data_IF_953132059720
#
_entry.id   IF_953132059720
#
_cell.length_a   1.000
_cell.length_b   1.000
_cell.length_c   1.000
_cell.angle_alpha   90.00
_cell.angle_beta   90.00
_cell.angle_gamma   90.00
#
_symmetry.space_group_name_H-M   'P 1'
#
loop_
_entity.id
_entity.type
_entity.pdbx_description
1 polymer ?
#
# COMPACT_ATOMS: atom_id res chain seq x y z
N UNK A 1 -25.79 35.11 -56.71
CA UNK A 1 -25.14 34.23 -57.51
C UNK A 1 -25.57 32.76 -56.28
N UNK A 2 -26.12 31.58 -56.53
CA UNK A 2 -26.58 30.84 -55.91
C UNK A 2 -25.87 30.05 -55.60
N UNK A 3 -24.78 29.10 -54.56
CA UNK A 3 -24.46 27.57 -54.74
C UNK A 3 -25.31 27.14 -53.71
N UNK A 4 -26.35 26.00 -53.35
CA UNK A 4 -26.75 25.24 -52.91
C UNK A 4 -25.83 24.42 -52.50
N UNK A 5 -25.77 23.97 -51.04
CA UNK A 5 -25.13 22.44 -50.98
C UNK A 5 -25.78 21.99 -49.52
N UNK A 6 -26.43 21.00 -49.47
CA UNK A 6 -27.26 20.30 -48.48
C UNK A 6 -25.65 19.12 -48.33
N UNK A 7 -25.69 19.61 -47.12
CA UNK A 7 -25.01 18.84 -46.25
C UNK A 7 -25.78 18.06 -45.86
N UNK A 8 -25.99 16.35 -45.55
CA UNK A 8 -26.43 15.30 -45.37
C UNK A 8 -26.23 15.02 -43.99
N UNK A 9 -26.56 15.06 -42.74
CA UNK A 9 -25.80 15.08 -41.26
C UNK A 9 -26.53 13.60 -41.45
N UNK A 10 -25.88 12.54 -41.60
CA UNK A 10 -25.78 11.58 -41.05
C UNK A 10 -26.20 11.17 -39.41
N UNK A 11 -27.04 11.03 -38.44
CA UNK A 11 -27.57 11.05 -37.32
C UNK A 11 -27.06 9.02 -37.09
N UNK A 12 -25.67 8.85 -37.35
CA UNK A 12 -25.37 7.44 -36.20
C UNK A 12 -26.19 7.12 -35.23
N UNK A 13 -27.31 6.54 -35.56
CA UNK A 13 -28.30 6.11 -33.97
C UNK A 13 -27.53 4.84 -33.99
N UNK A 14 -26.77 5.08 -32.84
CA UNK A 14 -25.83 3.86 -31.82
C UNK A 14 -27.03 2.95 -31.24
N UNK A 15 -27.40 2.13 -31.68
CA UNK A 15 -28.86 1.15 -31.58
C UNK A 15 -27.89 1.05 -30.14
N UNK A 16 -29.11 1.01 -29.04
CA UNK A 16 -29.39 0.79 -27.59
C UNK A 16 -28.96 -1.44 -27.37
N UNK A 17 -28.77 -1.94 -28.55
CA UNK A 17 -28.54 -2.86 -28.34
C UNK A 17 -27.14 -3.53 -28.26
N UNK A 18 -25.83 -2.38 -29.07
CA UNK A 18 -24.58 -2.35 -28.90
C UNK A 18 -23.93 -1.97 -27.13
N UNK A 19 -24.98 -1.34 -26.76
CA UNK A 19 -24.43 -1.06 -25.14
C UNK A 19 -24.57 -2.13 -24.22
N UNK A 20 -25.61 -3.08 -24.37
CA UNK A 20 -25.88 -4.27 -23.56
C UNK A 20 -24.57 -5.17 -23.46
N UNK A 21 -23.93 -5.82 -24.55
CA UNK A 21 -22.85 -6.63 -24.37
C UNK A 21 -21.71 -5.92 -23.52
N UNK A 22 -21.29 -5.03 -23.52
CA UNK A 22 -20.13 -3.93 -23.23
C UNK A 22 -20.40 -3.66 -21.90
N UNK A 23 -21.35 -3.26 -21.35
CA UNK A 23 -22.18 -3.71 -19.80
C UNK A 23 -21.99 -4.73 -19.01
N UNK A 24 -22.48 -6.13 -19.40
CA UNK A 24 -22.63 -7.30 -19.21
C UNK A 24 -21.27 -7.82 -18.76
N UNK A 25 -20.38 -7.26 -20.12
CA UNK A 25 -18.68 -8.18 -19.71
C UNK A 25 -18.20 -7.15 -19.12
N UNK A 26 -18.27 -6.15 -18.98
CA UNK A 26 -17.51 -5.31 -17.59
C UNK A 26 -18.43 -5.55 -16.23
N UNK A 27 -19.58 -5.99 -16.34
CA UNK A 27 -20.01 -6.17 -14.88
C UNK A 27 -19.45 -8.28 -14.20
N UNK A 28 -19.58 -8.42 -15.86
CA UNK A 28 -18.95 -10.07 -15.71
C UNK A 28 -17.27 -10.08 -14.98
N UNK A 29 -16.73 -9.00 -15.85
CA UNK A 29 -15.46 -9.21 -15.03
C UNK A 29 -14.98 -8.52 -13.80
N UNK A 30 -15.71 -7.75 -13.24
CA UNK A 30 -15.60 -6.71 -12.08
C UNK A 30 -15.83 -8.15 -10.78
N UNK A 31 -16.75 -9.20 -11.17
CA UNK A 31 -17.59 -9.94 -10.48
C UNK A 31 -16.05 -10.95 -9.93
N UNK A 32 -15.40 -11.32 -11.32
CA UNK A 32 -14.66 -12.72 -11.54
C UNK A 32 -13.17 -12.31 -10.56
N UNK A 33 -12.95 -10.54 -10.48
CA UNK A 33 -12.01 -9.75 -10.15
C UNK A 33 -12.07 -9.66 -8.47
N UNK A 34 -13.44 -9.31 -7.81
CA UNK A 34 -13.92 -9.61 -6.78
C UNK A 34 -13.61 -10.88 -5.98
N UNK A 35 -14.10 -12.04 -6.50
CA UNK A 35 -13.80 -13.36 -6.52
C UNK A 35 -12.22 -13.60 -6.47
N UNK A 36 -11.62 -13.42 -7.20
CA UNK A 36 -10.43 -13.58 -7.00
C UNK A 36 -9.71 -12.79 -5.49
N UNK A 37 -9.73 -11.56 -5.61
CA UNK A 37 -9.42 -11.03 -4.20
C UNK A 37 -9.96 -11.95 -2.78
N UNK A 38 -11.07 -12.30 -3.12
CA UNK A 38 -11.39 -13.26 -1.48
C UNK A 38 -10.79 -14.62 -1.77
N UNK A 39 -10.74 -15.06 -3.15
CA UNK A 39 -9.75 -16.27 -2.97
C UNK A 39 -7.77 -15.73 -2.47
N UNK A 40 -7.48 -15.03 -2.72
CA UNK A 40 -6.22 -14.25 -2.34
C UNK A 40 -7.07 -13.94 -1.04
N UNK A 41 -7.30 -13.42 -0.21
CA UNK A 41 -7.43 -13.42 1.14
C UNK A 41 -7.51 -14.91 2.14
N UNK A 42 -8.52 -15.91 1.16
CA UNK A 42 -8.69 -17.10 1.83
C UNK A 42 -7.43 -17.31 1.82
N UNK A 43 -6.32 -17.41 0.57
CA UNK A 43 -5.14 -18.60 0.73
C UNK A 43 -4.43 -17.96 1.50
N UNK A 44 -3.82 -16.72 1.82
CA UNK A 44 -3.35 -16.17 2.30
C UNK A 44 -3.90 -16.15 4.03
N UNK A 45 -4.63 -16.30 4.65
CA UNK A 45 -5.12 -16.70 5.46
C UNK A 45 -4.60 -18.51 5.96
N UNK A 46 -4.52 -19.12 4.96
CA UNK A 46 -3.89 -20.38 5.23
C UNK A 46 -2.72 -20.20 5.33
N UNK A 47 -1.67 -19.32 5.24
CA UNK A 47 -0.20 -19.42 5.31
C UNK A 47 0.14 -18.48 6.54
N UNK A 48 -0.69 -17.31 6.67
CA UNK A 48 -0.55 -16.56 7.86
C UNK A 48 -2.12 -16.37 8.69
N UNK A 49 -1.54 -16.85 9.89
CA UNK A 49 -2.70 -17.49 11.06
C UNK A 49 -2.95 -16.10 11.73
N UNK A 50 -4.46 -16.27 12.10
CA UNK A 50 -5.23 -15.30 12.77
C UNK A 50 -4.41 -13.31 12.45
N UNK A 51 -4.29 -13.09 11.24
CA UNK A 51 -3.78 -11.76 11.06
C UNK A 51 -4.91 -11.10 10.37
N UNK A 52 -6.03 -11.65 9.90
CA UNK A 52 -6.77 -11.15 8.39
C UNK A 52 -6.70 -10.02 8.48
N UNK A 53 -7.36 -9.18 9.62
CA UNK A 53 -7.41 -7.59 9.34
C UNK A 53 -6.13 -6.86 9.20
N UNK A 54 -4.98 -7.62 9.59
CA UNK A 54 -3.58 -6.89 9.32
C UNK A 54 -3.36 -7.08 7.79
N UNK A 55 -3.44 -8.08 7.05
CA UNK A 55 -3.10 -8.82 5.52
C UNK A 55 -4.21 -7.96 4.70
N UNK A 56 -5.73 -7.89 4.98
CA UNK A 56 -6.47 -7.29 4.26
C UNK A 56 -6.14 -5.98 3.72
N UNK A 57 -5.37 -5.13 4.95
CA UNK A 57 -4.97 -3.79 5.45
C UNK A 57 -3.72 -3.53 4.32
N UNK A 58 -2.97 -4.34 4.19
CA UNK A 58 -1.83 -4.64 3.33
C UNK A 58 -2.37 -4.87 1.83
N UNK A 59 -3.51 -5.95 1.54
CA UNK A 59 -3.72 -5.74 0.36
C UNK A 59 -4.38 -4.56 -0.14
N UNK A 60 -5.00 -4.28 0.36
CA UNK A 60 -5.98 -2.41 0.48
C UNK A 60 -4.47 -1.91 0.07
N UNK A 61 -3.02 -1.67 0.61
CA UNK A 61 -2.37 -0.53 0.11
C UNK A 61 -1.34 -1.17 -0.89
N UNK A 62 -1.82 -2.25 -1.51
CA UNK A 62 -0.84 -2.87 -2.50
C UNK A 62 -2.68 -2.46 -3.79
N UNK A 63 -3.05 -2.37 -3.59
CA UNK A 63 -4.59 -2.07 -4.37
C UNK A 63 -4.57 -0.57 -4.25
N UNK A 64 -3.80 0.05 -3.52
CA UNK A 64 -4.05 1.81 -3.63
C UNK A 64 -2.94 2.27 -3.93
N UNK A 65 -1.97 1.49 -4.57
CA UNK A 65 -0.67 2.03 -4.83
C UNK A 65 0.45 2.41 -4.14
N UNK A 66 0.11 1.88 -2.62
CA UNK A 66 1.24 1.91 -1.57
C UNK A 66 2.09 1.35 -1.11
N UNK A 67 3.01 1.53 -0.27
CA UNK A 67 4.01 1.41 0.59
C UNK A 67 3.45 0.96 2.01
N UNK A 68 4.16 0.07 2.44
CA UNK A 68 3.51 -0.64 3.97
C UNK A 68 5.00 -0.74 4.45
N UNK A 69 4.39 0.23 6.19
CA UNK A 69 5.82 0.35 7.03
C UNK A 69 4.80 -1.09 7.96
N UNK A 70 5.79 -1.71 8.32
CA UNK A 70 5.52 -2.60 9.59
C UNK A 70 6.33 -2.61 10.87
N UNK A 71 5.82 -2.01 11.78
CA UNK A 71 6.61 -1.68 13.13
C UNK A 71 6.24 -2.85 14.03
N UNK A 72 7.47 -3.64 14.50
CA UNK A 72 6.96 -5.30 15.03
C UNK A 72 8.42 -5.83 15.78
N UNK A 73 8.29 -6.28 16.51
CA UNK A 73 9.43 -7.22 17.05
C UNK A 73 10.14 -8.04 16.41
N UNK A 74 11.10 -8.56 15.88
CA UNK A 74 11.58 -10.09 15.02
C UNK A 74 10.39 -11.22 15.34
N UNK A 75 10.79 -11.78 14.43
CA UNK A 75 9.78 -13.24 14.38
C UNK A 75 8.43 -13.25 14.30
N UNK A 76 8.14 -12.19 14.00
CA UNK A 76 5.73 -12.28 14.02
C UNK A 76 5.43 -12.43 12.62
N UNK A 77 6.51 -12.97 11.92
CA UNK A 77 5.95 -13.36 9.97
C UNK A 77 5.95 -12.23 9.34
N UNK A 78 6.71 -11.50 9.76
CA UNK A 78 6.47 -10.22 8.36
C UNK A 78 7.58 -10.73 7.07
N UNK A 79 8.55 -11.08 7.23
CA UNK A 79 9.52 -11.89 5.80
C UNK A 79 8.20 -13.08 5.00
N UNK A 80 7.64 -13.67 6.29
CA UNK A 80 6.49 -14.57 5.88
C UNK A 80 5.23 -13.92 5.06
N UNK A 81 4.66 -12.75 5.34
CA UNK A 81 3.62 -12.32 4.88
C UNK A 81 3.92 -11.59 3.63
N UNK A 82 4.90 -10.84 3.64
CA UNK A 82 5.73 -10.69 1.70
C UNK A 82 5.71 -11.89 1.14
N UNK A 83 6.56 -12.57 1.71
CA UNK A 83 6.50 -13.80 0.75
C UNK A 83 5.44 -14.47 -0.05
N UNK A 84 4.53 -14.57 1.09
CA UNK A 84 3.28 -15.22 0.64
C UNK A 84 2.40 -14.17 -0.10
N UNK A 85 2.74 -12.67 -0.01
CA UNK A 85 1.63 -11.96 -0.80
C UNK A 85 1.92 -11.95 -2.52
N UNK A 86 3.76 -11.87 -2.31
CA UNK A 86 4.37 -11.70 -3.74
C UNK A 86 3.83 -13.32 -4.55
N UNK A 87 3.81 -13.82 -3.86
CA UNK A 87 3.66 -15.87 -4.74
C UNK A 87 1.76 -15.69 -4.79
N UNK A 88 1.41 -15.12 -3.88
CA UNK A 88 -0.24 -15.20 -4.25
C UNK A 88 -0.45 -14.16 -5.59
N UNK A 89 0.47 -13.29 -5.48
CA UNK A 89 0.34 -12.40 -6.20
C UNK A 89 1.26 -12.54 -7.69
N UNK A 90 1.64 -13.54 -8.22
CA UNK A 90 2.59 -13.50 -8.99
C UNK A 90 3.34 -12.80 -9.25
N UNK A 91 4.04 -12.18 -8.59
CA UNK A 91 4.93 -11.26 -8.03
C UNK A 91 6.48 -11.47 -8.16
N UNK A 92 7.36 -10.80 -8.88
CA UNK A 92 8.79 -10.73 -8.54
C UNK A 92 9.13 -10.28 -7.42
N UNK A 93 9.90 -11.34 -6.16
CA UNK A 93 10.55 -10.79 -4.94
C UNK A 93 11.98 -10.36 -5.05
N UNK A 94 11.88 -9.52 -4.06
CA UNK A 94 13.24 -9.15 -3.53
C UNK A 94 13.43 -8.79 -2.12
N UNK A 95 14.73 -9.19 -1.72
CA UNK A 95 14.74 -8.69 0.02
C UNK A 95 15.82 -8.16 0.18
N UNK A 96 16.16 -7.02 1.19
CA UNK A 96 17.50 -6.71 0.96
C UNK A 96 17.25 -6.77 2.75
N UNK A 97 18.15 -6.44 3.77
CA UNK A 97 18.21 -6.47 5.27
C UNK A 97 18.99 -5.24 5.23
N UNK A 98 18.39 -4.21 5.70
CA UNK A 98 19.31 -2.96 5.96
C UNK A 98 20.75 -3.33 7.28
N UNK A 99 21.97 -2.93 7.07
CA UNK A 99 22.63 -2.81 7.93
C UNK A 99 23.08 -1.44 7.69
N UNK A 100 24.55 -1.09 8.97
CA UNK A 100 25.26 0.28 8.34
C UNK A 100 25.95 -0.04 7.27
N UNK A 101 26.20 -1.31 6.38
CA UNK A 101 27.91 -1.58 5.60
C UNK A 101 26.20 -1.39 4.27
N UNK A 102 24.89 -1.30 4.10
CA UNK A 102 24.32 -1.27 3.23
C UNK A 102 24.75 0.24 2.24
N UNK A 103 24.88 0.25 1.43
CA UNK A 103 24.73 1.68 0.16
C UNK A 103 23.79 1.65 -0.81
N UNK A 104 23.63 3.03 -0.84
CA UNK A 104 22.73 3.66 -2.24
C UNK A 104 22.74 2.33 -3.11
N UNK A 105 23.79 1.98 -3.67
CA UNK A 105 23.77 1.17 -5.06
C UNK A 105 23.62 -0.17 -5.05
N UNK A 106 23.16 -0.68 -3.49
CA UNK A 106 22.89 -1.89 -3.66
C UNK A 106 21.32 -1.71 -3.46
N UNK A 107 20.57 -0.25 -2.97
CA UNK A 107 19.24 -0.38 -3.44
C UNK A 107 18.97 0.01 -5.08
N UNK A 108 19.55 1.12 -5.66
CA UNK A 108 18.94 1.59 -6.91
C UNK A 108 20.10 0.87 -8.02
N UNK A 109 21.01 -0.02 -7.81
CA UNK A 109 21.76 -0.42 -8.84
C UNK A 109 23.46 0.45 -9.02
N UNK A 110 24.08 0.29 -9.76
CA UNK A 110 25.06 1.03 -10.25
C UNK A 110 25.65 0.47 -12.05
N UNK A 111 26.47 1.43 -12.98
CA UNK A 111 26.59 1.13 -13.58
C UNK A 111 28.46 0.73 -14.08
N UNK A 112 28.51 -0.69 -14.25
CA UNK A 112 29.85 -1.07 -14.53
C UNK A 112 30.78 -1.06 -15.72
N UNK A 113 32.03 -0.63 -16.11
CA UNK A 113 32.31 -1.32 -17.47
C UNK A 113 32.90 -2.61 -17.39
N UNK A 114 32.49 -2.92 -18.58
CA UNK A 114 32.06 -4.31 -19.13
C UNK A 114 33.30 -4.63 -19.82
N UNK A 115 34.67 -5.31 -19.94
CA UNK A 115 35.73 -5.44 -20.87
C UNK A 115 35.56 -6.12 -21.83
N UNK A 116 34.53 -7.03 -21.77
CA UNK A 116 34.15 -8.19 -22.88
C UNK A 116 33.02 -6.93 -24.50
N UNK A 117 32.18 -6.19 -23.67
CA UNK A 117 31.56 -5.52 -24.32
C UNK A 117 31.98 -3.98 -24.98
N UNK A 118 33.26 -3.69 -24.15
CA UNK A 118 33.84 -2.17 -24.06
C UNK A 118 32.43 -1.22 -23.33
N UNK A 119 31.78 -1.56 -23.17
CA UNK A 119 30.35 -0.51 -22.86
C UNK A 119 30.03 -0.73 -21.53
N UNK A 120 29.64 0.27 -20.97
CA UNK A 120 29.13 0.46 -19.39
C UNK A 120 27.95 -0.26 -19.25
N UNK A 121 27.58 -0.90 -18.48
CA UNK A 121 26.23 -2.00 -18.39
C UNK A 121 25.65 -1.76 -17.52
N UNK A 122 24.74 -0.89 -16.82
CA UNK A 122 23.75 -0.90 -15.70
C UNK A 122 23.63 -2.36 -15.12
N UNK A 123 23.71 -2.35 -13.69
CA UNK A 123 23.43 -3.28 -12.79
C UNK A 123 22.25 -3.03 -11.95
N UNK A 124 21.30 -3.96 -11.96
CA UNK A 124 20.25 -3.66 -11.69
C UNK A 124 20.02 -3.92 -9.94
N UNK A 125 20.23 -3.11 -8.81
CA UNK A 125 19.92 -3.23 -7.82
C UNK A 125 18.48 -3.76 -7.04
N UNK A 126 18.43 -3.59 -5.59
CA UNK A 126 17.27 -4.48 -5.20
C UNK A 126 16.11 -4.14 -5.32
N UNK A 127 15.83 -2.83 -6.05
CA UNK A 127 14.52 -1.97 -6.38
C UNK A 127 13.84 -2.84 -7.67
N UNK A 128 14.66 -3.59 -8.28
CA UNK A 128 13.84 -3.78 -9.43
C UNK A 128 12.89 -4.98 -9.50
N UNK A 129 12.45 -5.00 -8.86
CA UNK A 129 11.17 -6.34 -9.02
C UNK A 129 9.94 -6.13 -8.76
N UNK A 130 8.95 -6.05 -8.30
CA UNK A 130 7.38 -5.99 -8.20
C UNK A 130 7.35 -6.07 -6.84
N UNK A 131 8.35 -6.33 -5.70
CA UNK A 131 7.51 -6.45 -4.59
C UNK A 131 9.35 -6.40 -3.37
N UNK A 132 9.24 -5.47 -3.05
CA UNK A 132 10.63 -5.44 -2.22
C UNK A 132 10.23 -5.14 -0.70
N UNK A 133 10.81 -6.56 -0.31
CA UNK A 133 11.20 -6.45 1.32
C UNK A 133 12.86 -5.88 1.60
N UNK A 134 12.09 -4.60 1.87
CA UNK A 134 13.36 -3.78 2.90
C UNK A 134 13.34 -3.80 4.64
N UNK A 135 13.69 -4.99 4.70
CA UNK A 135 13.71 -5.09 6.50
C UNK A 135 14.85 -4.43 7.15
N UNK A 136 14.57 -4.03 8.33
CA UNK A 136 15.39 -3.20 9.15
C UNK A 136 15.59 -2.15 8.88
N UNK A 137 14.74 -0.99 8.22
CA UNK A 137 14.87 0.09 7.06
C UNK A 137 15.57 1.26 8.25
N UNK A 138 15.10 1.06 9.29
CA UNK A 138 16.04 1.72 10.21
C UNK A 138 17.38 1.57 11.16
N UNK A 139 18.11 0.76 10.22
CA UNK A 139 19.97 0.03 10.99
C UNK A 139 20.44 0.82 9.90
N UNK A 140 20.47 1.62 8.52
CA UNK A 140 21.26 1.79 7.59
C UNK A 140 21.44 3.32 7.91
N UNK A 141 22.27 3.91 6.55
CA UNK A 141 22.17 5.55 6.64
C UNK A 141 21.24 6.31 6.24
N UNK A 142 20.99 7.36 6.50
CA UNK A 142 20.04 8.14 5.72
C UNK A 142 20.34 8.17 4.20
N UNK A 143 21.05 7.94 3.61
CA UNK A 143 21.92 8.57 2.31
C UNK A 143 20.86 7.45 1.79
N UNK A 144 21.35 5.79 2.22
CA UNK A 144 20.49 4.94 1.83
C UNK A 144 19.13 4.70 2.28
N UNK A 145 18.94 4.97 2.91
CA UNK A 145 17.21 5.28 3.21
C UNK A 145 16.54 6.60 2.70
N UNK A 146 16.84 7.54 1.91
CA UNK A 146 16.52 8.49 1.14
C UNK A 146 16.74 7.58 -0.57
N UNK A 147 17.67 6.97 -0.95
CA UNK A 147 17.71 6.20 -2.01
C UNK A 147 16.65 5.42 -2.57
N UNK A 148 16.51 4.82 -0.96
CA UNK A 148 15.22 4.02 -1.06
C UNK A 148 13.54 4.54 -1.32
N UNK A 149 13.33 6.02 -0.29
CA UNK A 149 12.38 6.45 -0.68
C UNK A 149 12.12 7.17 -1.99
N UNK A 150 12.95 7.71 -2.56
CA UNK A 150 12.75 8.28 -3.63
C UNK A 150 12.65 7.34 -4.76
N UNK A 151 13.14 5.96 -4.64
CA UNK A 151 12.52 5.05 -5.81
C UNK A 151 10.96 5.22 -5.68
N UNK A 152 10.55 4.66 -4.29
CA UNK A 152 9.34 4.47 -3.94
C UNK A 152 8.21 5.62 -4.14
N UNK A 153 8.87 6.62 -4.17
CA UNK A 153 8.13 8.09 -4.56
C UNK A 153 7.98 7.97 -6.54
N UNK A 154 9.33 8.05 -6.59
CA UNK A 154 9.61 8.24 -8.94
C UNK A 154 9.03 6.82 -9.42
N UNK A 155 8.86 5.75 -8.72
CA UNK A 155 8.82 4.62 -9.54
C UNK A 155 10.08 4.67 -10.32
N UNK A 156 11.05 5.28 -10.28
CA UNK A 156 12.22 5.28 -11.53
C UNK A 156 13.25 5.20 -10.46
N UNK A 157 14.10 5.07 -11.13
CA UNK A 157 16.01 4.75 -10.81
C UNK A 157 16.87 5.96 -11.85
N UNK A 158 17.31 6.61 -11.65
CA UNK A 158 18.67 6.90 -12.18
C UNK A 158 19.63 6.96 -12.05
N UNK A 159 20.26 6.70 -12.51
CA UNK A 159 21.88 6.05 -12.64
C UNK A 159 22.57 6.58 -13.85
N UNK A 160 23.84 7.45 -13.56
CA UNK A 160 24.53 7.76 -14.86
C UNK A 160 24.10 8.48 -15.36
N UNK A 161 22.93 9.70 -15.23
CA UNK A 161 22.13 10.28 -16.33
C UNK A 161 21.03 8.93 -16.96
N UNK A 162 21.26 7.84 -17.12
CA UNK A 162 19.85 6.93 -17.55
C UNK A 162 19.10 6.48 -16.22
N UNK A 163 17.58 6.76 -16.67
CA UNK A 163 16.72 6.59 -16.48
C UNK A 163 16.11 5.08 -16.37
N UNK A 164 16.31 4.74 -15.09
CA UNK A 164 15.42 2.82 -15.34
C UNK A 164 13.73 2.99 -14.76
N UNK A 165 12.91 2.52 -15.48
CA UNK A 165 11.78 2.67 -14.53
C UNK A 165 11.52 1.08 -13.86
N UNK A 166 10.89 1.02 -12.53
CA UNK A 166 10.97 -0.38 -11.73
C UNK A 166 10.03 -1.16 -12.35
N UNK A 167 9.92 -2.51 -12.15
CA UNK A 167 9.13 -2.84 -12.77
C UNK A 167 7.42 -2.78 -11.95
N UNK A 168 6.67 -2.70 -12.89
CA UNK A 168 5.05 -2.54 -11.91
C UNK A 168 4.27 -3.46 -11.91
N UNK A 169 3.39 -3.84 -10.60
CA UNK A 169 3.22 -2.93 -9.91
C UNK A 169 4.14 -2.71 -9.13
N UNK A 170 4.82 -1.78 -8.45
CA UNK A 170 6.39 -1.88 -7.46
C UNK A 170 5.36 -1.23 -6.10
N UNK A 171 5.76 -2.29 -5.49
CA UNK A 171 5.15 -2.34 -3.42
C UNK A 171 6.49 -2.54 -2.50
N UNK A 172 6.98 -1.57 -1.59
CA UNK A 172 7.82 -2.17 -0.63
C UNK A 172 7.24 -2.14 0.57
N UNK A 173 7.31 -3.25 1.18
CA UNK A 173 7.03 -3.63 2.57
C UNK A 173 8.27 -3.13 3.61
N UNK A 174 8.10 -2.31 4.46
CA UNK A 174 9.37 -1.82 4.98
C UNK A 174 9.21 -2.56 6.12
N UNK A 175 10.31 -2.51 7.27
CA UNK A 175 9.98 -3.34 8.33
C UNK A 175 11.07 -2.67 9.25
N UNK A 176 10.37 -1.74 10.51
CA UNK A 176 11.27 -1.31 11.55
C UNK A 176 10.89 -2.34 13.25
N UNK A 177 12.11 -2.32 13.85
CA UNK A 177 12.25 -2.67 15.14
C UNK A 177 12.11 -1.78 16.06
N UNK A 178 11.02 -1.15 16.67
CA UNK A 178 10.46 0.03 17.50
C UNK A 178 11.21 0.03 19.02
N UNK A 179 11.98 -1.44 19.34
CA UNK A 179 12.62 -1.00 20.75
C UNK A 179 14.32 -1.16 20.39
N UNK A 180 14.49 -0.06 21.13
CA UNK A 180 15.92 0.58 20.84
C UNK A 180 16.79 -0.32 21.00
N UNK A 181 17.30 -0.75 19.79
CA UNK A 181 18.76 -1.61 19.20
C UNK A 181 19.77 -0.72 19.64
N UNK A 182 20.75 -0.97 20.07
CA UNK A 182 21.83 0.20 19.49
C UNK A 182 22.15 0.10 18.14
N UNK A 183 22.12 1.32 17.95
CA UNK A 183 22.72 1.77 16.05
C UNK A 183 21.45 2.24 15.10
N UNK A 184 20.42 1.68 16.12
CA UNK A 184 19.17 2.27 14.88
C UNK A 184 19.14 3.97 14.57
N UNK A 185 18.56 4.02 13.94
CA UNK A 185 18.25 5.84 13.21
C UNK A 185 16.62 5.60 13.19
N UNK A 186 15.52 6.53 13.94
CA UNK A 186 14.40 6.75 13.49
C UNK A 186 14.32 6.84 12.40
N UNK A 187 13.26 6.95 11.75
CA UNK A 187 13.26 7.39 10.02
C UNK A 187 12.35 8.89 10.41
N UNK A 188 13.19 9.87 10.18
CA UNK A 188 12.39 11.13 10.04
C UNK A 188 10.58 11.19 9.63
N UNK A 189 9.82 12.72 9.64
CA UNK A 189 8.38 11.72 9.97
C UNK A 189 8.22 12.63 8.54
N UNK A 190 9.07 13.07 7.45
CA UNK A 190 9.34 13.28 5.97
C UNK A 190 9.30 11.93 5.10
N UNK A 191 10.38 10.91 5.80
CA UNK A 191 10.44 9.84 4.86
C UNK A 191 9.42 9.15 5.39
N UNK A 192 8.88 8.79 7.01
CA UNK A 192 7.82 8.13 7.00
C UNK A 192 6.55 8.83 6.36
N UNK A 193 6.01 9.64 6.51
CA UNK A 193 5.06 10.27 5.23
C UNK A 193 5.08 9.55 4.11
N UNK A 194 6.08 8.85 3.63
CA UNK A 194 5.84 8.30 2.00
C UNK A 194 5.61 6.50 2.19
N UNK A 195 5.48 5.93 3.49
CA UNK A 195 4.72 5.13 4.06
C UNK A 195 3.36 5.27 3.95
N UNK A 196 2.12 4.31 2.77
CA UNK A 196 0.83 4.59 2.57
C UNK A 196 -0.16 4.30 4.19
N UNK A 197 0.19 2.97 4.95
CA UNK A 197 -0.05 2.72 5.98
C UNK A 197 1.52 2.52 6.88
N UNK A 198 1.25 2.51 8.46
CA UNK A 198 2.36 1.75 9.41
C UNK A 198 1.39 0.90 10.04
N UNK A 199 1.33 -0.49 10.37
CA UNK A 199 0.69 -1.67 10.67
C UNK A 199 1.92 -2.96 11.80
N UNK A 200 1.03 -2.97 12.97
CA UNK A 200 1.95 -4.13 13.59
C UNK A 200 1.24 -5.24 13.35
N UNK A 201 2.04 -6.12 13.30
CA UNK A 201 1.41 -7.94 13.05
C UNK A 201 1.10 -8.70 14.19
N UNK A 202 1.72 -8.45 15.49
CA UNK A 202 1.90 -8.65 16.86
C UNK A 202 1.83 -9.95 16.68
N UNK A 203 2.05 -10.81 18.16
CA UNK A 203 2.41 -11.95 18.25
C UNK A 203 0.84 -12.74 17.79
N UNK A 204 0.53 -14.01 17.53
CA UNK A 204 -0.31 -14.59 17.11
C UNK A 204 -1.17 -15.12 18.84
N UNK A 205 -2.78 -15.17 18.78
CA UNK A 205 -2.75 -15.42 19.91
C UNK A 205 -3.12 -17.08 20.54
N UNK A 206 -3.14 -17.51 21.26
CA UNK A 206 -2.55 -19.12 21.62
C UNK A 206 -3.57 -19.78 20.65
N UNK A 207 -4.34 -19.69 20.49
CA UNK A 207 -5.42 -20.91 19.28
C UNK A 207 -4.40 -20.93 18.20
N UNK A 208 -4.36 -19.69 17.49
CA UNK A 208 -3.46 -19.56 16.06
C UNK A 208 -2.04 -19.93 16.79
N UNK A 209 -1.59 -19.53 17.44
CA UNK A 209 -0.05 -20.35 17.40
C UNK A 209 -0.40 -22.05 17.78
N UNK A 210 -0.91 -22.29 18.61
CA UNK A 210 -1.06 -24.03 18.39
C UNK A 210 -1.49 -24.50 16.81
N UNK A 211 -2.39 -23.77 15.89
CA UNK A 211 -2.27 -23.90 14.46
C UNK A 211 -1.21 -24.04 14.17
N UNK A 212 -0.55 -22.86 14.03
CA UNK A 212 0.51 -22.57 13.05
C UNK A 212 1.67 -23.75 13.53
N UNK A 213 1.96 -23.91 14.90
CA UNK A 213 2.65 -25.24 14.85
C UNK A 213 1.91 -26.82 14.62
N UNK A 214 0.94 -26.62 14.73
CA UNK A 214 0.78 -27.95 13.76
C UNK A 214 0.56 -27.66 12.61
N UNK A 215 0.42 -26.64 11.62
CA UNK A 215 0.76 -26.83 10.23
C UNK A 215 1.91 -26.96 9.88
N UNK A 216 3.25 -26.22 10.99
CA UNK A 216 4.27 -26.83 10.57
C UNK A 216 5.47 -27.87 10.81
N UNK A 217 4.27 -28.99 11.39
CA UNK A 217 5.17 -30.02 11.72
C UNK A 217 5.68 -30.69 10.68
N UNK A 218 4.76 -31.09 9.37
CA UNK A 218 4.94 -31.68 8.49
C UNK A 218 4.83 -30.97 7.23
N UNK A 219 4.66 -29.77 7.15
CA UNK A 219 4.67 -28.99 5.32
C UNK A 219 4.51 -27.09 5.85
N UNK A 220 5.42 -26.24 4.99
CA UNK A 220 5.15 -25.44 4.96
C UNK A 220 4.31 -24.75 4.09
N UNK A 221 3.33 -24.51 4.60
CA UNK A 221 2.06 -23.94 3.43
C UNK A 221 2.30 -22.85 1.95
N UNK A 222 3.53 -22.10 2.96
CA UNK A 222 3.99 -21.19 2.06
C UNK A 222 4.70 -21.58 0.51
N UNK A 223 5.18 -22.80 0.52
CA UNK A 223 6.03 -23.67 -0.57
C UNK A 223 5.16 -24.49 -1.17
N UNK A 224 3.73 -24.39 -0.78
CA UNK A 224 2.54 -24.76 -1.90
C UNK A 224 1.76 -24.26 -2.35
N UNK A 225 1.84 -22.53 -2.11
CA UNK A 225 1.28 -20.98 -2.54
C UNK A 225 2.05 -21.05 -4.25
N UNK A 226 0.54 -20.99 -5.14
CA UNK A 226 0.73 -20.58 -6.09
C UNK A 226 -0.21 -19.30 -6.37
N UNK A 227 0.27 -18.54 -7.28
CA UNK A 227 -0.49 -17.61 -7.99
C UNK A 227 -1.73 -17.62 -8.26
N UNK A 228 -2.89 -16.72 -7.20
CA UNK A 228 -4.20 -16.32 -7.29
C UNK A 228 -4.07 -15.32 -8.65
N UNK A 229 -3.99 -14.39 -8.52
CA UNK A 229 -3.63 -13.52 -9.48
C UNK A 229 -2.55 -12.97 -10.17
N UNK A 230 -2.44 -12.48 -11.26
CA UNK A 230 -1.24 -12.32 -12.15
C UNK A 230 -0.67 -10.63 -11.43
N UNK A 231 0.36 -10.38 -12.12
CA UNK A 231 0.93 -8.85 -11.76
C UNK A 231 -0.04 -8.05 -12.66
N UNK A 232 0.05 -8.58 -13.99
CA UNK A 232 -1.13 -7.53 -14.95
C UNK A 232 -2.42 -7.53 -14.67
N UNK A 233 -3.40 -8.57 -13.81
CA UNK A 233 -4.32 -7.96 -12.80
C UNK A 233 -4.14 -7.29 -11.98
N UNK A 234 -2.82 -6.95 -10.78
CA UNK A 234 -2.73 -6.27 -9.81
C UNK A 234 -3.15 -4.75 -10.31
N UNK A 235 -2.43 -4.89 -11.79
CA UNK A 235 -2.46 -3.57 -11.79
C UNK A 235 -3.39 -3.17 -12.74
N UNK A 236 -4.49 -3.67 -12.87
CA UNK A 236 -5.99 -3.69 -13.72
C UNK A 236 -6.37 -3.29 -12.40
N UNK A 237 -6.55 -3.99 -11.22
CA UNK A 237 -7.16 -3.83 -9.98
C UNK A 237 -7.18 -2.64 -9.41
N UNK A 238 -5.92 -2.11 -9.02
CA UNK A 238 -5.04 -0.93 -9.19
C UNK A 238 -6.00 0.30 -10.05
N UNK A 239 -5.85 0.05 -11.18
CA UNK A 239 -6.83 1.10 -11.74
C UNK A 239 -8.18 0.90 -11.52
N UNK A 240 -8.88 -0.32 -11.43
CA UNK A 240 -9.88 0.13 -10.84
C UNK A 240 -10.82 0.33 -9.74
N UNK A 241 -9.66 0.32 -8.44
CA UNK A 241 -9.81 1.04 -7.49
C UNK A 241 -9.53 2.99 -7.83
N UNK A 242 -8.91 2.76 -8.33
CA UNK A 242 -8.93 4.76 -8.32
C UNK A 242 -10.29 4.95 -9.13
N UNK A 243 -10.77 4.59 -9.58
CA UNK A 243 -12.06 4.71 -10.22
C UNK A 243 -13.38 4.81 -8.96
N UNK A 244 -13.26 4.22 -8.11
CA UNK A 244 -14.35 3.84 -6.87
C UNK A 244 -14.93 5.65 -6.79
N UNK A 245 -15.88 5.88 -7.13
CA UNK A 245 -16.24 7.52 -6.44
C UNK A 245 -16.50 7.84 -4.71
N UNK A 246 -16.23 8.51 -4.84
CA UNK A 246 -15.99 9.41 -3.38
C UNK A 246 -16.66 11.06 -3.81
N UNK A 247 -18.04 10.67 -3.13
CA UNK A 247 -19.04 12.14 -2.83
C UNK A 247 -17.98 13.09 -2.21
N UNK A 248 -18.42 14.35 -2.44
CA UNK A 248 -18.06 15.47 -1.84
C UNK A 248 -18.08 15.37 -0.38
N UNK A 249 -19.22 14.80 0.28
CA UNK A 249 -19.43 15.05 1.64
C UNK A 249 -18.38 14.10 1.98
N UNK A 250 -17.85 12.59 1.59
CA UNK A 250 -16.58 12.06 1.49
C UNK A 250 -15.71 12.74 2.06
N UNK A 251 -15.68 13.58 0.38
CA UNK A 251 -14.00 14.54 0.82
C UNK A 251 -14.28 15.67 1.85
N UNK A 252 -15.06 16.21 1.87
CA UNK A 252 -15.87 16.89 3.21
C UNK A 252 -15.09 16.50 4.83
N UNK A 253 -15.72 15.43 4.81
CA UNK A 253 -15.11 14.36 6.06
C UNK A 253 -13.60 14.39 6.05
N UNK A 254 -13.42 13.46 4.75
CA UNK A 254 -11.66 13.28 5.14
C UNK A 254 -11.07 14.87 5.55
N UNK A 255 -11.50 15.69 4.89
CA UNK A 255 -10.78 17.34 5.02
C UNK A 255 -11.20 17.70 6.58
N UNK A 256 -12.09 17.44 7.11
CA UNK A 256 -12.59 17.90 8.75
C UNK A 256 -11.74 17.17 9.57
N UNK A 257 -11.75 15.35 9.66
CA UNK A 257 -10.87 14.77 10.02
C UNK A 257 -9.22 14.79 9.77
N UNK A 258 -8.52 15.57 9.20
CA UNK A 258 -7.17 16.30 8.61
C UNK A 258 -7.09 17.23 9.39
N UNK A 259 -8.30 18.06 9.28
CA UNK A 259 -8.36 19.65 9.94
C UNK A 259 -8.11 19.61 11.33
N UNK A 260 -9.03 18.22 12.18
CA UNK A 260 -9.34 17.67 13.79
C UNK A 260 -7.91 17.57 14.02
N UNK A 261 -6.63 17.26 12.94
CA UNK A 261 -5.53 15.78 13.39
C UNK A 261 -4.37 17.43 13.90
N UNK A 262 -4.45 18.66 12.88
CA UNK A 262 -3.98 19.81 12.76
C UNK A 262 -3.88 20.39 14.13
N UNK A 263 -5.40 20.61 14.39
CA UNK A 263 -5.63 21.50 15.23
C UNK A 263 -5.66 21.16 16.92
N UNK A 264 -5.63 19.99 16.98
CA UNK A 264 -5.63 19.05 18.39
C UNK A 264 -4.43 19.30 19.42
N UNK A 265 -4.71 19.77 20.37
CA UNK A 265 -4.42 20.17 21.62
C UNK A 265 -2.71 19.58 22.00
N UNK A 266 -2.60 18.25 21.39
CA UNK A 266 -2.09 17.10 21.85
C UNK A 266 -1.16 17.00 20.68
N UNK A 267 -1.33 17.38 19.44
CA UNK A 267 -0.49 17.08 18.10
C UNK A 267 0.12 18.38 17.91
N UNK A 268 1.21 18.00 18.02
CA UNK A 268 2.18 19.14 17.08
C UNK A 268 2.25 19.21 15.74
N UNK A 269 2.00 17.96 15.00
CA UNK A 269 2.33 17.83 13.21
C UNK A 269 1.04 16.89 13.15
N UNK A 270 0.25 17.23 12.90
CA UNK A 270 -0.89 16.50 12.27
C UNK A 270 -0.93 16.29 10.86
N UNK A 271 -2.05 15.37 10.24
CA UNK A 271 -1.78 14.87 8.97
C UNK A 271 -2.04 16.11 7.83
N UNK A 272 -0.17 15.55 6.97
CA UNK A 272 0.00 16.18 5.77
C UNK A 272 -0.67 16.28 4.85
N UNK A 273 -1.04 17.08 3.72
CA UNK A 273 -1.88 17.13 2.28
C UNK A 273 -1.53 15.52 1.79
N UNK A 274 -0.41 15.20 1.34
CA UNK A 274 0.35 13.96 1.26
C UNK A 274 -0.35 12.57 1.90
N UNK A 275 -0.69 12.67 3.21
CA UNK A 275 -1.27 11.69 4.22
C UNK A 275 -2.76 11.77 3.99
N UNK A 276 -3.31 13.23 3.68
CA UNK A 276 -4.79 13.64 3.06
C UNK A 276 -4.85 12.64 1.84
N UNK A 277 -4.30 12.75 0.77
CA UNK A 277 -4.71 11.77 -0.37
C UNK A 277 -4.21 10.50 -0.06
N UNK A 278 -3.45 10.02 0.65
CA UNK A 278 -3.13 8.23 1.11
C UNK A 278 -4.46 7.95 1.80
N UNK A 279 -5.23 8.78 2.62
CA UNK A 279 -6.42 8.39 2.81
C UNK A 279 -7.53 8.19 2.25
N UNK A 280 -7.62 8.94 1.25
CA UNK A 280 -8.42 8.65 0.01
C UNK A 280 -8.23 7.72 -0.56
N UNK A 281 -7.02 6.93 -1.00
CA UNK A 281 -6.63 6.35 -2.06
C UNK A 281 -7.14 4.92 -0.90
N UNK A 282 -6.58 4.74 0.28
CA UNK A 282 -7.13 3.81 0.86
C UNK A 282 -8.00 3.18 1.33
N UNK A 283 -9.03 4.33 1.35
CA UNK A 283 -10.59 4.57 1.82
C UNK A 283 -11.12 4.06 0.06
N UNK A 284 -10.74 4.14 -0.82
CA UNK A 284 -11.43 3.50 -2.12
C UNK A 284 -10.91 1.82 -1.94
N UNK A 285 -9.58 1.41 -1.73
CA UNK A 285 -9.41 0.95 -1.70
C UNK A 285 -10.70 -0.28 -0.68
N UNK A 286 -10.09 -0.13 0.50
CA UNK A 286 -11.46 -0.58 1.53
C UNK A 286 -13.27 -0.67 0.69
N UNK A 287 -13.46 0.35 0.17
CA UNK A 287 -14.82 0.22 -0.79
C UNK A 287 -14.94 -0.88 -1.56
N UNK A 288 -13.75 -1.04 -2.18
CA UNK A 288 -13.38 -1.85 -3.39
C UNK A 288 -13.28 -3.20 -3.12
N UNK A 289 -12.58 -3.72 -1.79
CA UNK A 289 -12.53 -4.89 -1.35
C UNK A 289 -13.80 -5.28 -0.51
N UNK A 290 -14.73 -4.73 -0.33
CA UNK A 290 -16.14 -4.73 0.11
C UNK A 290 -17.30 -4.82 -1.47
N UNK A 291 -16.51 -4.79 -2.55
CA UNK A 291 -17.40 -5.17 -4.08
C UNK A 291 -18.37 -3.91 -3.92
N UNK A 292 -17.90 -2.78 -3.39
CA UNK A 292 -18.79 -1.48 -3.75
C UNK A 292 -17.95 -0.54 -4.71
N UNK A 293 -18.83 0.60 -5.35
CA UNK A 293 -18.27 1.40 -6.59
C UNK A 293 -17.87 2.66 -5.87
N UNK A 294 -18.30 3.15 -4.84
CA UNK A 294 -18.37 4.52 -4.18
C UNK A 294 -18.11 3.91 -2.52
N UNK A 295 -17.54 5.33 -1.70
CA UNK A 295 -16.65 5.49 -0.54
C UNK A 295 -18.10 5.46 0.37
N UNK A 296 -18.50 4.91 1.76
CA UNK A 296 -19.10 5.16 2.35
C UNK A 296 -18.32 5.92 4.01
N UNK A 297 -19.27 6.59 5.02
CA UNK A 297 -17.75 6.88 6.11
C UNK A 297 -17.26 5.84 6.89
N UNK A 298 -17.63 4.49 6.90
CA UNK A 298 -17.12 3.44 7.60
C UNK A 298 -15.95 3.05 7.09
N UNK A 299 -15.71 3.16 5.46
CA UNK A 299 -14.80 2.67 4.68
C UNK A 299 -13.09 3.90 4.96
N UNK A 300 -13.50 5.60 5.75
CA UNK A 300 -12.81 6.30 6.06
C UNK A 300 -12.30 5.54 7.29
N UNK A 301 -13.54 5.79 8.10
CA UNK A 301 -12.49 4.81 9.41
C UNK A 301 -12.02 4.15 9.93
N UNK A 302 -12.22 3.04 8.96
CA UNK A 302 -12.00 1.67 9.09
C UNK A 302 -10.38 1.80 8.95
N UNK A 303 -9.71 2.74 8.25
CA UNK A 303 -8.48 3.19 7.38
C UNK A 303 -7.74 4.06 8.16
N UNK A 304 -8.32 5.00 8.73
CA UNK A 304 -7.73 6.19 8.89
C UNK A 304 -6.61 6.21 10.19
N UNK A 305 -6.90 4.86 11.29
CA UNK A 305 -5.53 5.45 12.54
C UNK A 305 -4.44 4.51 11.40
N UNK A 306 -5.10 3.72 10.65
CA UNK A 306 -3.53 3.06 10.04
C UNK A 306 -2.77 4.19 9.57
N UNK A 307 -3.68 4.60 8.31
CA UNK A 307 -2.72 5.81 7.28
C UNK A 307 -2.35 7.14 8.37
N UNK A 308 -3.27 7.46 9.34
CA UNK A 308 -2.49 8.62 10.25
C UNK A 308 -1.35 8.71 11.33
N UNK A 309 -1.62 7.12 11.97
CA UNK A 309 -1.23 7.49 13.13
C UNK A 309 0.70 7.74 12.91
N UNK A 310 1.06 6.79 11.95
CA UNK A 310 3.15 7.37 12.02
C UNK A 310 3.13 8.74 11.29
N UNK A 311 2.53 9.20 10.75
CA UNK A 311 2.41 10.79 10.13
C UNK A 311 2.51 11.87 11.68
N UNK A 312 1.94 11.57 12.73
CA UNK A 312 2.05 12.61 13.71
C UNK A 312 2.78 12.31 14.57
N UNK A 313 3.16 14.23 15.16
CA UNK A 313 3.89 14.30 16.31
C UNK A 313 3.09 14.56 17.01
N UNK A 314 3.40 13.75 18.23
CA UNK A 314 2.58 14.60 19.43
C UNK A 314 2.84 15.60 20.42
N UNK A 315 2.12 15.79 20.84
CA UNK A 315 2.51 17.18 22.29
C UNK A 315 3.33 16.54 23.41
N UNK A 316 4.02 17.46 24.23
CA UNK A 316 4.72 16.99 25.21
C UNK A 316 3.71 16.56 26.06
N UNK A 317 2.49 16.90 26.06
CA UNK A 317 1.69 16.73 27.42
C UNK A 317 0.81 15.24 27.14
N UNK A 318 0.32 14.69 25.69
CA UNK A 318 0.15 13.50 25.10
C UNK A 318 0.94 12.47 25.96
N UNK A 319 2.46 12.79 25.80
CA UNK A 319 3.54 11.89 26.69
C UNK A 319 3.46 11.77 28.20
N UNK A 320 3.09 12.66 28.95
CA UNK A 320 2.94 13.03 29.85
C UNK A 320 1.42 12.50 30.41
N UNK A 321 0.59 12.30 29.86
CA UNK A 321 -0.46 12.10 29.74
C UNK A 321 -0.27 10.16 29.41
N UNK A 322 0.40 9.68 28.79
CA UNK A 322 0.55 8.20 28.45
C UNK A 322 -0.27 7.95 27.19
N UNK A 323 -0.89 9.02 26.59
CA UNK A 323 -1.95 8.98 25.02
C UNK A 323 -0.64 8.24 24.27
N UNK A 324 -1.24 7.65 23.37
CA UNK A 324 -0.99 7.03 22.07
C UNK A 324 -1.56 7.94 20.90
N UNK A 325 -0.75 8.24 19.65
CA UNK A 325 -1.29 8.95 18.63
C UNK A 325 -2.83 7.89 18.27
N UNK A 326 -2.73 6.39 18.32
CA UNK A 326 -4.02 5.94 18.05
C UNK A 326 -5.41 6.17 18.55
N UNK A 327 -5.02 6.48 20.48
CA UNK A 327 -6.46 6.88 20.83
C UNK A 327 -6.68 8.42 20.79
N UNK A 328 -5.98 9.20 20.75
CA UNK A 328 -6.16 10.47 20.08
C UNK A 328 -6.87 10.69 18.94
N UNK A 329 -6.64 9.34 17.78
CA UNK A 329 -7.38 9.35 16.53
C UNK A 329 -8.57 8.95 16.60
N UNK A 330 -8.80 7.95 17.46
CA UNK A 330 -10.33 6.95 18.03
C UNK A 330 -10.46 8.32 18.73
N UNK A 331 -10.13 9.21 19.38
CA UNK A 331 -10.95 10.52 19.90
C UNK A 331 -11.69 11.37 18.89
N UNK A 332 -11.35 11.81 17.72
CA UNK A 332 -10.70 12.28 16.81
C UNK A 332 -12.03 11.96 15.71
N UNK A 333 -11.92 10.64 15.54
CA UNK A 333 -12.93 10.11 15.13
C UNK A 333 -14.08 10.08 15.40
N UNK A 334 -14.43 10.03 17.25
CA UNK A 334 -15.66 9.92 17.79
C UNK A 334 -16.71 11.23 17.83
N UNK A 335 -15.42 12.38 17.72
CA UNK A 335 -15.81 13.97 18.21
C UNK A 335 -16.30 14.21 16.77
N UNK A 336 -15.91 13.78 15.65
CA UNK A 336 -16.03 14.42 14.30
C UNK A 336 -17.31 13.78 13.54
N UNK A 337 -18.09 14.13 13.37
CA UNK A 337 -19.61 13.36 12.65
C UNK A 337 -19.36 13.18 11.27
N UNK A 338 -19.60 11.72 10.85
CA UNK A 338 -19.76 11.29 10.05
C UNK A 338 -20.85 11.98 9.01
N UNK A 339 -20.92 12.11 7.67
CA UNK A 339 -21.94 12.76 6.90
C UNK A 339 -22.98 11.58 6.77
N UNK A 340 -24.35 11.86 7.07
CA UNK A 340 -25.64 10.45 7.10
C UNK A 340 -25.21 10.48 5.06
N UNK A 341 -25.57 9.47 5.06
CA UNK A 341 -25.83 8.89 3.54
C UNK A 341 -27.17 8.63 2.81
N UNK A 342 -27.51 9.78 2.34
CA UNK A 342 -28.94 10.04 1.67
C UNK A 342 -28.47 9.44 0.75
N UNK A 343 -29.67 7.92 0.59
CA UNK A 343 -29.92 7.43 0.08
C UNK A 343 -30.45 7.85 -1.33
#
# INVERSE_FOLDING_TARGET
FFFNDTATTEIYTLSLHDALPISASKKGRRKEMADKITQLQKELGTIIKGKKEVTDKIIMAVLARGHVLLEDVPGVGKTTTALALCRLMGMDFNRIQFTPDVVPSDVTGFTMYEKQTGRFIYRPGAVMCNMLLADEINRTSSKTQAALLEVMEEGKVTVDNETHPVPQPFVVIATENPTGSSGTQMLPESQLDRFMISLSMGYPDHENLVELLRDRQTTNPLEKATAVITKEEVVMLQDQVQKVYMADSILNYIATLAEATRNHPMITLGLSPRGTLALCRMTKAAAFMEERDYVIPEDVKRVFTDVTAHRMILDSRARYQEQSAKDILEEILKDTPAPKVEG
#
